data_IF_278286462844
#
_entry.id   IF_278286462844
#
_cell.length_a   1.000
_cell.length_b   1.000
_cell.length_c   1.000
_cell.angle_alpha   90.00
_cell.angle_beta   90.00
_cell.angle_gamma   90.00
#
_symmetry.space_group_name_H-M   'P 1'
#
loop_
_entity.id
_entity.type
_entity.pdbx_description
1 polymer ?
#
# COMPACT_ATOMS: atom_id res chain seq x y z
N UNK A 1 5.53 -5.52 10.52
CA UNK A 1 5.52 -6.63 9.74
C UNK A 1 4.37 -6.11 8.67
N UNK A 2 4.63 -6.49 7.19
CA UNK A 2 3.49 -6.31 6.03
C UNK A 2 2.44 -7.68 6.17
N UNK A 3 1.08 -6.95 5.88
CA UNK A 3 0.69 -7.91 5.80
C UNK A 3 0.95 -8.86 3.74
N UNK A 4 1.03 -9.98 3.60
CA UNK A 4 1.44 -10.17 2.25
C UNK A 4 0.43 -10.47 1.45
N UNK A 5 -0.36 -11.49 2.39
CA UNK A 5 -1.70 -11.73 1.51
C UNK A 5 -2.93 -11.84 2.69
N UNK A 6 -3.87 -11.40 2.40
CA UNK A 6 -5.20 -11.42 3.44
C UNK A 6 -5.98 -11.06 2.56
N UNK A 7 -7.30 -11.55 3.85
CA UNK A 7 -8.57 -11.20 3.10
C UNK A 7 -9.55 -10.98 4.39
N UNK A 8 -9.99 -9.92 4.67
CA UNK A 8 -11.19 -9.72 5.51
C UNK A 8 -12.06 -8.91 5.20
N UNK A 9 -13.49 -8.82 5.91
CA UNK A 9 -14.49 -8.21 5.15
C UNK A 9 -14.06 -6.66 4.75
N UNK A 10 -14.10 -6.55 3.38
CA UNK A 10 -13.88 -5.52 2.46
C UNK A 10 -12.70 -5.27 1.80
N UNK A 11 -11.77 -6.07 2.66
CA UNK A 11 -10.14 -5.72 2.11
C UNK A 11 -9.89 -7.02 1.55
N UNK A 12 -8.77 -6.34 0.37
CA UNK A 12 -8.41 -7.67 -0.15
C UNK A 12 -6.64 -7.42 -0.52
N UNK A 13 -5.37 -8.12 -0.23
CA UNK A 13 -4.36 -7.50 -0.07
C UNK A 13 -3.63 -8.76 -1.38
N UNK A 14 -3.15 -8.73 -2.37
CA UNK A 14 -2.64 -9.80 -3.07
C UNK A 14 -1.40 -9.77 -3.63
N UNK A 15 -0.21 -10.27 -2.98
CA UNK A 15 1.10 -10.34 -3.37
C UNK A 15 1.00 -10.76 -5.20
N UNK A 16 1.76 -9.64 -5.66
CA UNK A 16 1.59 -10.10 -7.15
C UNK A 16 2.94 -10.99 -7.70
N UNK A 17 4.16 -10.77 -6.54
CA UNK A 17 5.27 -11.49 -7.17
C UNK A 17 6.22 -11.29 -6.02
N UNK A 18 7.66 -12.62 -6.29
CA UNK A 18 8.18 -12.44 -4.70
C UNK A 18 9.75 -13.00 -5.72
N UNK A 19 10.36 -12.54 -5.18
CA UNK A 19 12.28 -13.13 -5.47
C UNK A 19 12.66 -13.05 -4.02
N UNK A 20 12.73 -14.61 -4.50
CA UNK A 20 13.45 -15.54 -3.07
C UNK A 20 14.53 -14.57 -2.87
N UNK A 21 15.74 -14.24 -3.52
CA UNK A 21 16.93 -13.82 -3.46
C UNK A 21 16.93 -12.78 -4.57
N UNK A 22 18.22 -11.92 -4.22
CA UNK A 22 18.70 -10.97 -5.09
C UNK A 22 19.64 -10.62 -4.71
N UNK A 23 20.93 -9.86 -5.95
CA UNK A 23 22.18 -9.79 -5.57
C UNK A 23 21.90 -8.01 -4.97
N UNK A 24 20.56 -7.29 -5.13
CA UNK A 24 20.89 -6.02 -5.01
C UNK A 24 20.74 -5.48 -3.56
N UNK A 25 20.39 -6.91 -2.91
CA UNK A 25 19.71 -6.84 -1.27
C UNK A 25 18.37 -5.74 -1.02
N UNK A 26 18.18 -5.67 -2.06
CA UNK A 26 16.92 -4.75 -1.71
C UNK A 26 15.37 -5.77 -1.99
N UNK A 27 14.63 -5.81 -1.00
CA UNK A 27 13.24 -6.31 -1.56
C UNK A 27 12.04 -5.62 -2.35
N UNK A 28 11.48 -6.16 -2.79
CA UNK A 28 10.44 -5.34 -3.83
C UNK A 28 9.26 -6.03 -3.64
N UNK A 29 8.10 -5.91 -3.72
CA UNK A 29 6.67 -6.36 -3.18
C UNK A 29 5.85 -5.77 -3.60
N UNK A 30 5.19 -5.82 -4.73
CA UNK A 30 3.84 -4.87 -5.67
C UNK A 30 2.61 -6.19 -5.31
N UNK A 31 2.42 -5.54 -4.58
CA UNK A 31 0.92 -5.73 -4.06
C UNK A 31 -0.35 -4.67 -4.81
N UNK A 32 -1.48 -5.57 -5.67
CA UNK A 32 -2.85 -5.63 -5.58
C UNK A 32 -3.94 -5.36 -4.51
N UNK A 33 -4.11 -4.14 -4.24
CA UNK A 33 -5.06 -3.95 -3.07
C UNK A 33 -6.40 -3.50 -3.49
N UNK A 34 -7.42 -3.83 -2.62
CA UNK A 34 -9.00 -4.14 -2.92
C UNK A 34 -9.51 -3.59 -2.17
N UNK A 35 -10.08 -2.34 -1.80
CA UNK A 35 -11.16 -1.79 -0.68
C UNK A 35 -12.40 -1.79 -1.55
N UNK A 36 -13.20 -2.66 -0.86
CA UNK A 36 -14.73 -2.90 -1.20
C UNK A 36 -15.94 -1.80 -0.03
N UNK A 37 -15.35 -1.70 1.09
CA UNK A 37 -15.74 -1.88 1.81
C UNK A 37 -15.94 -0.44 2.95
N UNK A 38 -16.83 0.78 3.52
CA UNK A 38 -16.73 2.06 3.95
C UNK A 38 -17.03 2.10 5.17
N UNK A 39 -17.21 0.97 5.63
CA UNK A 39 -17.32 1.11 6.84
C UNK A 39 -16.34 0.42 8.06
N UNK A 40 -15.03 0.68 7.08
CA UNK A 40 -13.91 -0.45 8.19
C UNK A 40 -13.31 1.01 8.60
N UNK A 41 -12.72 0.61 9.34
CA UNK A 41 -11.71 2.01 10.52
C UNK A 41 -10.11 1.12 9.56
N UNK A 42 -9.06 1.99 8.86
CA UNK A 42 -8.08 1.80 8.21
C UNK A 42 -7.19 1.92 9.32
N UNK A 43 -6.42 1.58 9.80
CA UNK A 43 -5.00 1.64 10.70
C UNK A 43 -4.08 2.25 9.68
N UNK A 44 -2.96 3.06 10.00
CA UNK A 44 -1.88 3.73 9.44
C UNK A 44 -1.10 2.63 9.59
N UNK A 45 0.10 2.54 8.65
CA UNK A 45 1.27 1.92 8.60
C UNK A 45 2.33 2.34 8.54
N UNK A 46 3.49 1.98 9.03
CA UNK A 46 4.69 2.94 9.04
C UNK A 46 5.53 0.97 9.30
N UNK A 47 6.40 1.79 8.31
CA UNK A 47 7.88 0.90 7.97
C UNK A 47 8.83 1.38 7.15
N UNK A 48 9.84 0.84 7.15
CA UNK A 48 11.24 1.16 6.19
C UNK A 48 10.90 1.34 4.90
N UNK A 49 11.51 2.06 4.12
CA UNK A 49 11.44 1.83 2.52
C UNK A 49 10.54 2.90 2.21
N UNK A 50 10.43 2.58 0.92
CA UNK A 50 9.37 3.45 -0.14
C UNK A 50 8.66 2.87 -0.43
N UNK A 51 7.42 3.45 -0.78
CA UNK A 51 5.95 2.93 -1.27
C UNK A 51 5.89 3.72 -2.89
N UNK A 52 5.42 3.05 -3.42
CA UNK A 52 4.73 3.62 -4.85
C UNK A 52 3.51 3.27 -5.03
N UNK A 53 2.42 3.93 -5.25
CA UNK A 53 0.95 4.17 -4.77
C UNK A 53 0.15 4.15 -6.97
N UNK A 54 -0.32 3.07 -7.38
CA UNK A 54 -1.18 3.78 -8.56
C UNK A 54 -2.79 3.14 -8.74
N UNK A 55 -3.66 4.61 -7.97
CA UNK A 55 -4.56 4.15 -7.88
C UNK A 55 -5.13 3.76 -9.63
N UNK A 56 -5.59 2.26 -9.48
CA UNK A 56 -6.62 1.59 -10.47
C UNK A 56 -8.37 1.78 -10.85
N UNK A 57 -8.51 1.82 -9.31
CA UNK A 57 -10.02 1.67 -10.01
C UNK A 57 -10.70 2.81 -8.32
N UNK A 58 -11.49 3.33 -8.43
CA UNK A 58 -12.55 4.17 -7.27
C UNK A 58 -11.29 5.61 -7.10
N UNK A 59 -11.97 6.29 -5.71
CA UNK A 59 -11.37 7.14 -5.59
C UNK A 59 -10.90 6.92 -3.65
N UNK A 60 -9.97 7.79 -3.49
CA UNK A 60 -9.55 7.39 -1.71
C UNK A 60 -9.15 9.03 -1.33
N UNK A 61 -8.92 9.12 -0.09
CA UNK A 61 -8.51 10.23 0.04
C UNK A 61 -7.23 9.03 0.84
N UNK A 62 -5.88 9.70 1.01
CA UNK A 62 -4.81 8.67 1.61
C UNK A 62 -3.66 9.27 2.19
N UNK A 63 -3.72 9.14 3.66
CA UNK A 63 -2.48 9.67 4.62
C UNK A 63 -1.60 9.29 3.90
N UNK A 64 -0.37 10.68 4.73
CA UNK A 64 1.24 10.00 4.26
C UNK A 64 1.18 11.40 5.28
N UNK A 65 2.35 10.95 6.79
CA UNK A 65 2.19 11.81 7.95
C UNK A 65 1.04 12.53 7.96
N UNK A 66 1.28 13.96 7.94
CA UNK A 66 0.46 15.24 8.44
C UNK A 66 -0.45 15.03 7.28
N UNK A 67 -0.17 15.04 5.89
CA UNK A 67 -0.77 15.44 4.51
C UNK A 67 -2.04 13.87 4.36
N UNK A 68 -3.11 14.82 3.61
CA UNK A 68 -3.88 13.66 3.20
C UNK A 68 -4.25 14.21 1.78
N UNK A 69 -3.53 13.30 0.57
CA UNK A 69 -4.39 13.60 -0.37
C UNK A 69 -5.35 12.58 -1.01
N UNK A 70 -6.21 13.50 -1.71
CA UNK A 70 -7.36 13.25 -2.38
C UNK A 70 -6.39 12.56 -3.88
N UNK A 71 -6.88 11.31 -4.10
CA UNK A 71 -6.48 10.66 -5.41
C UNK A 71 -7.49 10.06 -6.17
N UNK A 72 -7.71 10.00 -7.31
CA UNK A 72 -8.73 9.42 -8.27
C UNK A 72 -7.73 8.41 -9.23
N UNK A 73 -8.50 7.81 -9.90
CA UNK A 73 -8.19 6.70 -10.92
C UNK A 73 -7.15 7.60 -11.52
N UNK A 74 -6.42 6.90 -11.75
CA UNK A 74 -4.99 6.92 -12.67
C UNK A 74 -3.34 7.93 -11.89
N UNK A 75 -4.15 8.29 -10.45
CA UNK A 75 -3.24 8.72 -9.56
C UNK A 75 -2.36 8.33 -8.91
N UNK A 76 -1.07 9.20 -8.84
CA UNK A 76 -0.20 8.35 -7.92
C UNK A 76 0.67 8.74 -6.87
N UNK A 77 0.40 8.37 -6.03
CA UNK A 77 1.52 8.80 -5.07
C UNK A 77 2.88 8.16 -4.81
N UNK A 78 4.22 8.47 -4.02
CA UNK A 78 5.64 8.08 -4.03
C UNK A 78 5.62 8.51 -2.96
N UNK A 79 5.90 8.00 -1.93
CA UNK A 79 6.51 8.39 -0.52
C UNK A 79 7.34 7.81 0.20
N UNK A 80 8.38 8.06 1.55
CA UNK A 80 8.90 7.47 2.39
C UNK A 80 8.15 6.61 2.89
N UNK A 81 7.91 5.22 3.45
CA UNK A 81 7.06 4.69 4.47
C UNK A 81 7.01 4.79 5.69
N UNK A 82 8.59 5.36 6.20
CA UNK A 82 8.40 5.46 7.62
C UNK A 82 7.66 6.65 7.83
N UNK A 83 7.03 7.32 7.45
CA UNK A 83 6.07 8.09 8.00
C UNK A 83 4.59 7.66 8.32
N UNK A 84 3.89 7.51 9.28
CA UNK A 84 2.41 6.69 9.12
C UNK A 84 1.29 7.06 7.75
N UNK A 85 1.37 6.18 7.15
CA UNK A 85 0.36 6.18 5.71
C UNK A 85 -1.11 4.86 5.74
N UNK A 86 -2.01 5.30 4.79
CA UNK A 86 -2.76 4.68 4.99
C UNK A 86 -3.91 5.61 4.17
N UNK A 87 -4.80 4.32 3.85
CA UNK A 87 -6.15 5.04 3.30
C UNK A 87 -6.92 5.56 4.26
N UNK A 88 -7.75 6.44 4.40
CA UNK A 88 -8.25 7.22 5.44
C UNK A 88 -9.53 7.07 4.98
N UNK A 89 -10.30 7.94 3.99
CA UNK A 89 -11.12 7.98 3.18
C UNK A 89 -11.75 7.05 2.43
N UNK A 90 -12.53 6.36 2.03
CA UNK A 90 -12.57 5.37 0.91
C UNK A 90 -13.94 6.29 -0.06
N UNK A 91 -13.88 7.29 -0.50
CA UNK A 91 -14.85 8.14 -1.33
C UNK A 91 -15.67 7.74 -2.33
N UNK A 92 -14.71 6.75 -3.61
CA UNK A 92 -16.15 6.11 -4.49
C UNK A 92 -15.29 4.89 -4.54
N UNK A 93 -16.43 3.53 -4.21
CA UNK A 93 -15.93 1.92 -4.29
C UNK A 93 -16.26 1.18 -5.75
N UNK A 94 -15.54 0.09 -5.64
CA UNK A 94 -14.29 -0.23 -4.98
C UNK A 94 -12.96 1.07 -5.27
N UNK A 95 -12.00 0.83 -4.31
CA UNK A 95 -10.94 1.09 -4.21
C UNK A 95 -10.20 0.19 -4.87
N UNK A 96 -9.24 0.38 -5.47
CA UNK A 96 -8.15 -1.05 -6.18
C UNK A 96 -6.49 -0.24 -6.62
N UNK A 97 -5.78 -0.15 -5.97
CA UNK A 97 -4.65 0.43 -6.08
C UNK A 97 -3.73 -0.75 -6.24
N UNK A 98 -2.80 -0.91 -7.11
CA UNK A 98 -1.15 -1.14 -6.82
C UNK A 98 -0.34 -0.53 -6.24
N UNK A 99 0.24 -1.28 -5.15
CA UNK A 99 1.30 -0.93 -4.06
C UNK A 99 2.11 -1.42 -4.22
N UNK A 100 3.39 -0.52 -4.47
CA UNK A 100 4.74 -1.34 -4.70
C UNK A 100 6.17 -1.30 -3.81
N UNK A 101 6.36 -2.00 -2.70
CA UNK A 101 7.20 -1.33 -1.74
C UNK A 101 8.54 -1.93 -2.07
N UNK A 102 9.67 -1.20 -1.64
CA UNK A 102 10.83 -1.33 -1.33
C UNK A 102 11.53 -1.07 -0.26
N UNK A 103 12.18 -1.99 0.31
CA UNK A 103 13.06 -1.96 1.22
C UNK A 103 14.67 -3.01 1.54
N UNK A 104 15.40 -2.53 2.56
CA UNK A 104 16.46 -3.48 2.79
C UNK A 104 16.09 -4.61 3.16
N UNK A 105 16.73 -5.59 3.09
CA UNK A 105 16.50 -6.90 3.54
C UNK A 105 18.09 -6.41 5.08
N UNK A 106 17.14 -6.19 5.98
CA UNK A 106 17.38 -6.04 7.14
C UNK A 106 18.22 -7.13 7.82
N UNK A 107 17.61 -8.29 7.88
CA UNK A 107 17.55 -9.52 8.36
C UNK A 107 18.98 -10.47 8.21
N UNK A 108 20.06 -9.93 7.45
CA UNK A 108 21.15 -9.95 6.77
C UNK A 108 22.64 -9.65 7.37
N UNK A 109 22.53 -10.57 8.33
CA UNK A 109 23.52 -10.04 9.28
C UNK A 109 24.96 -10.86 9.38
#
# INVERSE_FOLDING_TARGET
EIIREGTRAGHQYRLLGHLASNSSGLFTEPYLITLSDKSDVFPTFQHDGLEFLYVLEGEVKYRHGQNLYHLKTGDTLFFDADAPHGPEVLVRLPVRFLSVISYKNITAV
#
